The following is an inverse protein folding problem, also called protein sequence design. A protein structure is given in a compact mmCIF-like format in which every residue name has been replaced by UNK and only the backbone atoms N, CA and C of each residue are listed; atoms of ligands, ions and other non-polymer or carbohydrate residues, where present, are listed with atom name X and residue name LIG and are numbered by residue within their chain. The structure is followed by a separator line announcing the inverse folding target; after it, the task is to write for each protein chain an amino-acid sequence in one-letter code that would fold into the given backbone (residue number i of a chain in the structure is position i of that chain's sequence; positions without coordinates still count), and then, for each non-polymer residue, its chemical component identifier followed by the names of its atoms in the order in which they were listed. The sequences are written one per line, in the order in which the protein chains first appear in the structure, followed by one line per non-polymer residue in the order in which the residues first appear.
data_IF_979126142362
#
_entry.id   IF_979126142362
#
_cell.length_a   1.000
_cell.length_b   1.000
_cell.length_c   1.000
_cell.angle_alpha   90.00
_cell.angle_beta   90.00
_cell.angle_gamma   90.00
#
_symmetry.space_group_name_H-M   'P 1'
#
loop_
_entity.id
_entity.type
_entity.pdbx_description
1 polymer ?
#
# COMPACT_ATOMS: atom_id res chain seq x y z
N UNK A 1 -7.11 -17.90 23.33
CA UNK A 1 -8.22 -18.58 22.52
C UNK A 1 -9.44 -17.68 23.43
N UNK A 2 -9.71 -17.23 22.13
CA UNK A 2 -10.87 -16.50 22.43
C UNK A 2 -11.83 -16.39 21.61
N UNK A 3 -13.02 -17.21 21.10
CA UNK A 3 -13.53 -17.51 20.00
C UNK A 3 -13.79 -16.04 19.21
N UNK A 4 -13.74 -16.31 18.18
CA UNK A 4 -14.63 -15.70 17.01
C UNK A 4 -16.14 -15.89 17.09
N UNK A 5 -16.30 -14.65 17.78
CA UNK A 5 -18.03 -14.73 17.22
C UNK A 5 -18.23 -14.52 16.03
N UNK A 6 -18.85 -15.20 15.45
CA UNK A 6 -19.37 -15.68 13.79
C UNK A 6 -20.68 -14.03 14.04
N UNK A 7 -20.10 -12.97 13.85
CA UNK A 7 -21.33 -12.17 13.51
C UNK A 7 -21.89 -12.36 12.66
N UNK A 8 -23.45 -12.99 13.19
CA UNK A 8 -24.27 -13.19 12.52
C UNK A 8 -25.19 -11.74 10.81
N UNK A 9 -25.40 -12.79 10.27
CA UNK A 9 -25.81 -12.12 8.96
C UNK A 9 -26.82 -11.40 9.76
N UNK A 10 -27.88 -11.70 10.58
CA UNK A 10 -28.76 -11.00 10.41
C UNK A 10 -28.19 -9.50 10.99
N UNK A 11 -27.21 -9.96 12.52
CA UNK A 11 -26.91 -8.49 12.74
C UNK A 11 -26.37 -7.93 11.92
N UNK A 12 -25.34 -8.24 10.89
CA UNK A 12 -24.61 -7.68 10.10
C UNK A 12 -25.25 -6.66 9.24
N UNK A 13 -26.36 -7.27 8.81
CA UNK A 13 -27.85 -6.57 7.93
C UNK A 13 -28.35 -5.37 8.46
N UNK A 14 -28.70 -5.18 9.99
CA UNK A 14 -29.49 -4.01 10.88
C UNK A 14 -27.59 -3.47 10.89
N UNK A 15 -26.63 -3.56 11.35
CA UNK A 15 -25.43 -2.51 11.30
C UNK A 15 -25.37 -1.80 9.80
N UNK A 16 -25.20 -2.45 8.65
CA UNK A 16 -24.86 -2.38 7.54
C UNK A 16 -26.34 -0.84 7.24
N UNK A 17 -27.82 -1.61 7.55
CA UNK A 17 -28.92 -0.22 7.27
C UNK A 17 -28.48 0.80 8.16
N UNK A 18 -28.51 1.03 9.55
CA UNK A 18 -28.00 2.18 10.16
C UNK A 18 -26.85 2.52 9.63
N UNK A 19 -25.79 2.46 9.40
CA UNK A 19 -24.67 2.86 8.69
C UNK A 19 -25.36 3.61 7.23
N UNK A 20 -26.13 2.80 6.78
CA UNK A 20 -26.87 3.85 5.41
C UNK A 20 -27.47 5.26 5.81
N UNK A 21 -28.36 4.81 6.89
CA UNK A 21 -29.57 5.94 7.51
C UNK A 21 -28.31 6.64 8.23
N UNK A 22 -26.85 6.82 8.53
CA UNK A 22 -26.45 7.65 9.31
C UNK A 22 -26.45 7.67 11.08
N UNK A 23 -27.12 6.51 11.51
CA UNK A 23 -27.15 6.46 13.10
C UNK A 23 -26.18 5.98 13.44
N UNK A 24 -25.57 7.34 14.51
CA UNK A 24 -24.95 7.45 15.28
C UNK A 24 -23.75 6.32 16.06
N UNK A 25 -25.25 5.40 16.42
CA UNK A 25 -25.18 4.16 17.38
C UNK A 25 -24.11 3.12 16.86
N UNK A 26 -24.76 3.07 15.67
CA UNK A 26 -24.61 1.83 14.29
C UNK A 26 -23.09 1.96 13.78
N UNK A 27 -22.63 3.66 13.54
CA UNK A 27 -21.52 3.92 13.46
C UNK A 27 -20.31 4.15 14.52
N UNK A 28 -20.73 3.76 15.69
CA UNK A 28 -20.26 3.99 16.91
C UNK A 28 -19.53 2.07 17.02
N UNK A 29 -20.63 1.78 17.13
CA UNK A 29 -21.02 0.10 17.01
C UNK A 29 -20.06 -0.61 16.22
N UNK A 30 -20.22 0.09 15.23
CA UNK A 30 -19.47 -0.56 13.89
C UNK A 30 -18.15 -0.48 13.51
N UNK A 31 -17.61 0.80 14.53
CA UNK A 31 -16.20 1.21 14.84
C UNK A 31 -15.07 0.48 16.05
N UNK A 32 -16.15 0.20 16.95
CA UNK A 32 -16.09 -0.64 18.11
C UNK A 32 -15.67 -2.33 17.65
N UNK A 33 -16.36 -2.90 17.01
CA UNK A 33 -16.47 -4.14 16.65
C UNK A 33 -15.33 -4.41 15.63
N UNK A 34 -15.02 -3.26 14.78
CA UNK A 34 -14.02 -3.56 13.86
C UNK A 34 -12.35 -2.89 13.93
N UNK A 35 -12.65 -2.48 15.05
CA UNK A 35 -11.27 -1.45 14.79
C UNK A 35 -10.17 -2.53 15.67
N UNK A 36 -10.48 -2.95 16.86
CA UNK A 36 -9.17 -3.78 17.18
C UNK A 36 -8.70 -5.20 15.56
N UNK A 37 -9.85 -5.47 15.48
CA UNK A 37 -9.35 -6.76 14.32
C UNK A 37 -8.01 -5.91 12.98
N UNK A 38 -8.85 -4.51 12.60
CA UNK A 38 -8.07 -3.55 11.76
C UNK A 38 -6.38 -3.33 12.53
N UNK A 39 -6.81 -2.75 13.62
CA UNK A 39 -4.95 -2.56 14.02
C UNK A 39 -4.08 -3.83 14.41
N UNK A 40 -4.72 -4.88 14.32
CA UNK A 40 -3.83 -5.88 14.70
C UNK A 40 -3.29 -6.78 13.01
N UNK A 41 -4.29 -6.11 11.91
CA UNK A 41 -3.67 -6.53 10.83
C UNK A 41 -2.53 -5.25 10.38
N UNK A 42 -2.88 -4.42 10.66
CA UNK A 42 -2.13 -3.70 9.91
C UNK A 42 -0.75 -3.33 10.63
N UNK A 43 -0.66 -3.66 12.43
CA UNK A 43 0.38 -4.09 13.07
C UNK A 43 1.35 -4.61 12.37
N UNK A 44 0.96 -5.44 12.02
CA UNK A 44 1.78 -6.39 11.21
C UNK A 44 2.85 -5.97 10.02
N UNK A 45 2.45 -5.61 9.92
CA UNK A 45 2.47 -4.45 8.20
C UNK A 45 3.34 -3.53 8.28
N UNK A 46 3.17 -2.40 9.21
CA UNK A 46 3.53 -1.35 9.58
C UNK A 46 3.90 -0.86 11.07
N UNK A 47 5.28 -0.67 11.34
CA UNK A 47 6.23 -0.63 12.35
C UNK A 47 5.84 0.47 12.99
N UNK A 48 5.67 1.82 12.53
CA UNK A 48 4.98 3.16 13.58
C UNK A 48 3.57 3.09 13.48
N UNK A 49 2.75 2.99 14.88
CA UNK A 49 2.23 2.99 15.65
C UNK A 49 1.34 4.36 15.58
N UNK A 50 1.57 5.31 15.25
CA UNK A 50 0.75 6.84 14.64
C UNK A 50 0.30 6.44 13.13
N UNK A 51 1.39 6.00 12.48
CA UNK A 51 1.24 5.78 10.82
C UNK A 51 -0.05 4.15 10.82
N UNK A 52 -0.15 3.57 12.05
CA UNK A 52 -0.78 2.32 11.73
C UNK A 52 -2.39 2.43 12.26
N UNK A 53 -2.72 4.09 13.16
CA UNK A 53 -3.78 4.57 13.76
C UNK A 53 -4.00 5.40 12.52
N UNK A 54 -3.57 6.29 11.85
CA UNK A 54 -3.55 6.95 10.67
C UNK A 54 -4.45 6.19 9.75
N UNK A 55 -3.65 5.23 9.14
CA UNK A 55 -4.08 3.70 7.82
C UNK A 55 -5.67 3.53 8.73
N UNK A 56 -5.79 3.24 9.84
CA UNK A 56 -7.22 2.73 9.97
C UNK A 56 -8.11 3.43 10.60
N UNK A 57 -8.24 5.06 10.63
CA UNK A 57 -8.96 6.00 11.01
C UNK A 57 -9.21 6.02 9.18
N UNK A 58 -8.32 6.22 8.34
CA UNK A 58 -9.14 6.15 6.36
C UNK A 58 -9.39 5.19 5.97
N UNK A 59 -9.16 3.94 7.01
CA UNK A 59 -9.51 2.95 6.37
C UNK A 59 -11.72 3.40 6.34
N UNK A 60 -12.01 3.66 7.52
CA UNK A 60 -13.17 4.04 8.37
C UNK A 60 -13.35 4.78 7.76
N UNK A 61 -12.94 6.07 7.60
CA UNK A 61 -13.66 7.10 5.99
C UNK A 61 -13.98 6.70 4.89
N UNK A 62 -13.02 5.76 4.32
CA UNK A 62 -13.50 5.11 2.95
C UNK A 62 -14.27 4.01 2.63
N UNK A 63 -14.53 3.22 3.80
CA UNK A 63 -15.63 2.38 4.15
C UNK A 63 -16.92 3.23 4.18
N UNK A 64 -16.42 3.93 5.16
CA UNK A 64 -17.91 4.74 4.76
C UNK A 64 -18.55 5.30 3.68
N UNK A 65 -17.35 6.37 2.95
CA UNK A 65 -17.58 6.87 1.59
C UNK A 65 -18.09 5.59 0.72
N UNK A 66 -17.68 4.49 0.34
CA UNK A 66 -17.83 3.32 -0.21
C UNK A 66 -18.96 2.63 -0.20
N UNK A 67 -19.47 2.67 1.51
CA UNK A 67 -20.83 2.03 1.84
C UNK A 67 -21.54 1.92 0.61
N UNK A 68 -22.56 3.15 0.11
CA UNK A 68 -23.47 3.10 -0.51
C UNK A 68 -22.96 2.18 -1.91
N UNK A 69 -22.00 1.53 -2.50
CA UNK A 69 -21.98 1.06 -3.58
C UNK A 69 -21.43 -0.10 -3.13
N UNK A 70 -21.57 -0.35 -1.84
CA UNK A 70 -21.60 -2.60 -1.35
C UNK A 70 -22.74 -2.82 -1.48
N UNK A 71 -22.20 -4.29 -2.23
CA UNK A 71 -23.34 -4.86 -2.77
C UNK A 71 -23.53 -6.04 -1.83
N UNK A 72 -22.88 -6.58 -1.02
CA UNK A 72 -23.12 -7.64 0.24
C UNK A 72 -22.90 -8.96 -0.43
N UNK A 73 -21.92 -8.60 -1.69
CA UNK A 73 -21.31 -9.98 -2.22
C UNK A 73 -20.02 -10.81 -1.40
N UNK A 74 -20.04 -9.96 -0.70
CA UNK A 74 -18.84 -10.65 0.56
C UNK A 74 -19.16 -10.01 2.15
N UNK A 75 -18.66 -10.54 3.15
CA UNK A 75 -18.99 -10.05 4.48
C UNK A 75 -18.51 -9.01 4.55
N UNK A 76 -18.68 -8.01 5.36
CA UNK A 76 -18.50 -6.20 5.59
C UNK A 76 -16.96 -6.16 6.26
N UNK A 77 -16.55 -7.43 7.11
CA UNK A 77 -15.34 -7.52 7.73
C UNK A 77 -14.22 -8.21 6.00
N UNK A 78 -14.88 -8.90 5.13
CA UNK A 78 -13.63 -9.19 3.84
C UNK A 78 -13.66 -7.65 3.34
N UNK A 79 -14.77 -7.30 3.10
CA UNK A 79 -14.62 -5.63 2.62
C UNK A 79 -13.66 -4.84 2.94
N UNK A 80 -13.98 -4.63 3.80
CA UNK A 80 -13.54 -3.64 4.99
C UNK A 80 -11.54 -3.97 4.88
N UNK A 81 -11.51 -5.52 4.85
CA UNK A 81 -9.91 -5.70 4.86
C UNK A 81 -9.22 -6.02 3.30
N UNK A 82 -9.67 -5.54 2.48
CA UNK A 82 -10.08 -5.21 1.21
C UNK A 82 -8.82 -3.32 1.21
N UNK A 83 -10.27 -2.76 1.23
CA UNK A 83 -10.09 -1.72 1.64
C UNK A 83 -8.84 -0.86 2.50
N UNK A 84 -8.48 -1.83 3.39
CA UNK A 84 -7.34 -1.54 4.65
C UNK A 84 -5.92 -1.72 4.07
N UNK A 85 -5.90 -3.12 2.81
CA UNK A 85 -4.95 -3.25 1.71
C UNK A 85 -4.55 -2.01 0.86
N UNK A 86 -5.43 -1.40 0.46
CA UNK A 86 -5.35 -0.20 -0.47
C UNK A 86 -4.77 0.98 0.25
N UNK A 87 -5.54 1.07 1.66
CA UNK A 87 -4.71 2.03 2.65
C UNK A 87 -3.04 1.58 2.86
N UNK A 88 -2.89 0.30 3.12
CA UNK A 88 -1.79 -0.09 3.34
C UNK A 88 -0.23 0.44 2.42
N UNK A 89 -1.15 -0.19 1.14
CA UNK A 89 -0.32 -0.10 0.14
C UNK A 89 -0.26 1.47 -0.63
N UNK A 90 -1.58 2.49 -0.11
CA UNK A 90 -1.63 3.93 -0.40
C UNK A 90 0.07 4.25 0.15
N UNK A 91 -0.11 4.36 1.36
CA UNK A 91 0.73 4.74 2.64
C UNK A 91 2.37 4.28 2.05
N UNK A 92 2.32 3.28 1.81
CA UNK A 92 3.81 2.63 1.60
C UNK A 92 4.33 3.66 0.38
N UNK A 93 3.00 3.33 -1.20
CA UNK A 93 3.35 4.30 -2.19
C UNK A 93 4.12 5.74 -2.16
N UNK A 94 3.64 6.43 -1.22
CA UNK A 94 3.50 8.22 -0.62
C UNK A 94 4.91 8.20 0.14
N UNK A 95 4.70 7.32 1.32
CA UNK A 95 5.90 7.05 2.25
C UNK A 95 7.14 6.57 1.02
N UNK A 96 7.26 5.98 -0.05
CA UNK A 96 8.14 5.58 -0.28
C UNK A 96 8.78 6.38 -2.18
N UNK A 97 7.24 7.00 -2.47
CA UNK A 97 7.96 8.30 -3.61
C UNK A 97 8.93 8.71 -3.02
N UNK A 98 8.78 9.45 -1.95
CA UNK A 98 9.57 10.76 -1.60
C UNK A 98 11.05 10.49 -1.32
N UNK A 99 11.23 8.92 -0.72
CA UNK A 99 12.38 8.35 -0.36
C UNK A 99 12.96 7.57 -1.34
N UNK A 100 12.38 7.10 -2.20
CA UNK A 100 13.32 6.68 -3.72
C UNK A 100 13.99 7.52 -4.58
N UNK A 101 13.62 8.75 -4.14
CA UNK A 101 14.41 9.77 -5.14
C UNK A 101 15.75 9.53 -4.84
N UNK A 102 16.17 9.40 -3.96
CA UNK A 102 17.05 8.90 -3.12
C UNK A 102 18.36 8.51 -2.88
N UNK A 103 17.98 7.23 -3.02
CA UNK A 103 18.04 5.59 -2.62
C UNK A 103 18.38 4.38 -3.72
N UNK A 104 18.15 4.73 -4.81
CA UNK A 104 17.82 3.36 -5.87
C UNK A 104 19.50 3.41 -6.09
N UNK A 105 19.88 2.04 -5.93
CA UNK A 105 21.57 2.05 -6.11
C UNK A 105 21.29 1.38 -7.73
N UNK A 106 20.49 0.98 -8.26
CA UNK A 106 20.35 1.10 -10.27
C UNK A 106 20.91 2.43 -10.14
N UNK A 107 20.95 3.72 -9.74
CA UNK A 107 21.52 4.60 -10.02
C UNK A 107 23.16 4.67 -10.38
N UNK A 108 24.13 3.70 -9.63
CA UNK A 108 25.03 3.36 -10.28
C UNK A 108 25.35 3.07 -11.89
N UNK A 109 24.61 2.09 -12.15
CA UNK A 109 24.67 1.51 -13.38
C UNK A 109 23.89 2.85 -14.45
N UNK A 110 22.56 3.78 -13.75
CA UNK A 110 21.99 4.62 -14.99
C UNK A 110 23.14 6.16 -14.80
N UNK A 111 23.98 6.53 -13.30
CA UNK A 111 24.59 8.05 -13.66
C UNK A 111 26.14 7.62 -14.08
N UNK A 112 26.04 6.13 -14.64
CA UNK A 112 27.15 6.44 -15.40
C UNK A 112 27.17 7.12 -16.80
N UNK A 113 25.71 7.23 -17.14
CA UNK A 113 26.08 8.61 -18.54
C UNK A 113 26.26 10.03 -17.66
N UNK A 114 26.94 10.51 -18.47
CA UNK A 114 28.14 12.07 -17.75
C UNK A 114 27.18 13.09 -18.40
N UNK A 115 25.52 12.97 -18.98
CA UNK A 115 24.91 14.24 -19.44
C UNK A 115 23.86 14.22 -18.75
N UNK A 116 22.93 13.75 -17.23
CA UNK A 116 22.27 14.19 -16.21
C UNK A 116 22.52 14.63 -15.07
N UNK A 117 22.13 15.47 -14.76
CA UNK A 117 22.16 16.14 -13.28
C UNK A 117 21.90 15.18 -12.15
N UNK A 118 22.12 15.01 -10.85
CA UNK A 118 21.60 14.93 -9.49
C UNK A 118 20.24 15.18 -9.37
N UNK A 119 19.71 16.05 -10.31
CA UNK A 119 18.55 16.65 -10.16
C UNK A 119 17.49 15.82 -11.29
N UNK A 120 18.09 16.14 -12.53
CA UNK A 120 17.29 15.19 -13.71
C UNK A 120 16.92 14.37 -13.26
N UNK A 121 18.12 13.19 -12.70
CA UNK A 121 17.87 11.80 -12.39
C UNK A 121 17.06 11.39 -11.15
N UNK A 122 16.75 12.35 -9.98
CA UNK A 122 15.79 12.11 -9.30
C UNK A 122 14.52 12.23 -10.09
N UNK A 123 14.55 13.37 -11.01
CA UNK A 123 12.68 13.06 -11.60
C UNK A 123 12.35 12.65 -12.47
N UNK A 124 13.24 11.87 -13.15
CA UNK A 124 13.31 11.03 -14.08
C UNK A 124 12.78 9.74 -12.92
N UNK A 125 13.37 9.27 -12.05
CA UNK A 125 13.15 8.24 -10.98
C UNK A 125 11.65 8.36 -10.26
N UNK A 126 11.30 9.86 -9.87
CA UNK A 126 9.94 10.11 -9.60
C UNK A 126 9.21 9.32 -10.47
N UNK A 127 9.40 10.08 -12.12
CA UNK A 127 8.11 9.90 -13.02
C UNK A 127 8.09 8.10 -13.36
N UNK A 128 9.11 7.81 -13.10
CA UNK A 128 9.68 6.12 -13.18
C UNK A 128 8.25 5.18 -12.42
N UNK A 129 9.14 5.88 -11.30
CA UNK A 129 8.10 5.26 -10.24
C UNK A 129 6.75 5.42 -10.08
N UNK A 130 6.34 6.27 -10.45
CA UNK A 130 4.41 6.75 -11.02
C UNK A 130 4.24 5.94 -11.74
N UNK A 131 4.54 5.47 -12.81
CA UNK A 131 4.23 4.58 -13.87
C UNK A 131 4.51 3.46 -13.40
N UNK A 132 5.34 2.75 -12.85
CA UNK A 132 5.21 1.42 -12.60
C UNK A 132 3.50 0.94 -11.74
N UNK A 133 3.39 -0.51 -11.95
CA UNK A 133 2.29 -0.95 -11.65
C UNK A 133 3.13 -1.36 -9.88
N UNK A 134 1.33 -0.99 -9.22
CA UNK A 134 1.49 -0.59 -7.57
C UNK A 134 2.78 -1.84 -6.87
N UNK A 135 2.73 -3.35 -7.11
CA UNK A 135 3.20 -4.37 -6.64
C UNK A 135 4.81 -4.25 -6.69
N UNK A 136 5.13 -4.00 -8.31
CA UNK A 136 6.50 -4.12 -8.29
C UNK A 136 7.32 -2.74 -7.63
N UNK A 137 6.23 -1.68 -8.08
CA UNK A 137 6.93 -0.76 -7.43
C UNK A 137 7.50 -0.84 -5.74
N UNK A 138 6.36 -1.47 -4.84
CA UNK A 138 6.63 -1.50 -3.59
C UNK A 138 7.61 -2.33 -3.22
N UNK A 139 8.05 -3.24 -4.28
CA UNK A 139 8.99 -4.51 -4.09
C UNK A 139 9.99 -3.84 -3.94
N UNK A 140 10.36 -2.76 -4.71
CA UNK A 140 11.84 -2.08 -5.33
C UNK A 140 12.05 -0.78 -3.94
N UNK A 141 10.93 -0.42 -3.89
CA UNK A 141 11.02 0.42 -2.28
C UNK A 141 11.08 -0.25 -1.23
N UNK A 142 10.69 -1.23 -0.61
CA UNK A 142 11.15 -2.03 0.51
C UNK A 142 12.22 -2.67 0.39
N UNK A 143 12.81 -2.97 -1.12
CA UNK A 143 14.55 -3.73 -0.71
C UNK A 143 15.55 -2.08 -1.22
N UNK A 144 15.46 -1.39 -1.74
CA UNK A 144 16.39 -0.14 -1.68
C UNK A 144 16.44 1.17 -0.55
N UNK A 145 14.88 1.07 -1.08
CA UNK A 145 14.67 2.35 -0.12
C UNK A 145 15.27 2.22 1.66
N UNK A 146 14.13 1.02 1.74
CA UNK A 146 13.71 0.73 3.10
C UNK A 146 15.48 -0.67 3.31
N UNK A 147 16.11 -1.04 2.46
CA UNK A 147 17.37 -1.55 2.61
C UNK A 147 16.66 -3.22 3.21
N UNK A 148 15.17 -3.56 3.18
CA UNK A 148 15.03 -4.93 3.58
C UNK A 148 15.71 -5.77 2.96
N UNK A 149 15.90 -7.39 3.72
CA UNK A 149 16.42 -8.18 3.13
C UNK A 149 15.13 -8.88 2.44
N UNK A 150 15.49 -9.71 1.88
CA UNK A 150 14.69 -10.70 0.61
C UNK A 150 13.56 -11.23 1.63
N UNK A 151 14.66 -12.01 2.68
CA UNK A 151 13.74 -12.82 3.44
C UNK A 151 12.26 -12.09 4.30
N UNK A 152 12.94 -10.45 4.79
CA UNK A 152 11.60 -10.25 5.39
C UNK A 152 10.77 -9.58 4.66
N UNK A 153 10.98 -9.21 2.99
CA UNK A 153 10.08 -9.04 2.24
C UNK A 153 9.34 -10.40 2.32
N UNK A 154 10.25 -11.90 2.02
CA UNK A 154 9.18 -12.69 1.67
C UNK A 154 7.93 -12.93 2.94
N UNK A 155 8.25 -12.64 4.43
CA UNK A 155 7.76 -12.36 5.64
C UNK A 155 6.33 -11.74 5.04
N UNK A 156 6.85 -10.88 4.87
CA UNK A 156 5.88 -9.40 5.03
C UNK A 156 5.11 -9.73 3.67
N UNK A 157 5.05 -10.61 2.97
CA UNK A 157 3.90 -10.63 2.17
C UNK A 157 3.84 -12.29 1.81
N UNK A 158 3.76 -13.11 3.06
CA UNK A 158 3.31 -14.34 2.97
C UNK A 158 3.86 -15.22 1.74
N UNK A 159 4.80 -14.77 0.90
CA UNK A 159 5.63 -15.94 -0.20
C UNK A 159 7.32 -15.84 0.47
N UNK A 160 7.70 -16.97 -0.68
CA UNK A 160 8.61 -17.80 -0.34
C UNK A 160 9.78 -16.78 -1.23
N UNK A 161 10.96 -16.90 -0.33
CA UNK A 161 11.97 -16.11 -1.15
C UNK A 161 12.35 -16.56 -2.52
N UNK A 162 12.23 -17.06 -3.13
CA UNK A 162 12.55 -17.44 -4.07
C UNK A 162 11.22 -16.80 -5.19
N UNK A 163 10.18 -16.59 -4.51
CA UNK A 163 9.18 -15.73 -5.32
C UNK A 163 9.16 -14.48 -4.72
N UNK A 164 9.81 -13.89 -4.38
CA UNK A 164 10.06 -12.75 -3.97
C UNK A 164 11.06 -12.30 -4.73
N UNK A 165 12.52 -12.93 -5.05
CA UNK A 165 13.45 -12.81 -5.66
C UNK A 165 12.65 -12.41 -7.51
N UNK A 166 12.30 -13.57 -7.38
CA UNK A 166 11.35 -13.76 -8.74
C UNK A 166 10.78 -12.27 -9.05
N UNK A 167 10.08 -11.77 -8.05
CA UNK A 167 9.10 -10.69 -8.24
C UNK A 167 9.72 -8.97 -8.30
N UNK A 168 11.11 -9.26 -7.37
CA UNK A 168 12.18 -8.06 -7.85
C UNK A 168 12.79 -8.48 -8.94
N UNK A 169 13.44 -9.20 -9.70
CA UNK A 169 13.50 -9.41 -11.05
C UNK A 169 12.50 -8.49 -12.10
N UNK A 170 11.34 -9.22 -12.00
CA UNK A 170 10.24 -8.41 -13.00
C UNK A 170 10.19 -6.83 -12.43
N UNK A 171 10.46 -6.44 -11.12
CA UNK A 171 10.16 -4.93 -11.26
C UNK A 171 11.19 -4.13 -10.87
N UNK A 172 12.81 -4.82 -11.58
CA UNK A 172 13.42 -3.98 -12.22
C UNK A 172 13.14 -3.62 -13.49
N UNK A 173 13.02 -4.90 -14.16
CA UNK A 173 13.17 -4.64 -16.07
C UNK A 173 11.64 -3.70 -15.88
N UNK A 174 10.73 -4.08 -15.36
CA UNK A 174 9.74 -3.33 -15.52
C UNK A 174 10.42 -1.28 -15.62
N UNK A 175 11.00 -0.80 -13.89
CA UNK A 175 11.52 -0.04 -14.56
C UNK A 175 12.68 0.26 -14.88
N UNK A 176 13.67 -0.55 -15.85
CA UNK A 176 14.29 -0.29 -16.38
C UNK A 176 13.66 0.28 -17.97
N UNK A 177 12.37 -0.54 -18.43
CA UNK A 177 12.13 -0.04 -19.65
C UNK A 177 11.28 0.88 -19.86
N UNK A 178 10.11 1.07 -18.10
CA UNK A 178 9.66 2.63 -18.01
C UNK A 178 10.98 3.93 -18.10
N UNK A 179 12.32 3.57 -17.58
CA UNK A 179 13.18 4.93 -17.52
C UNK A 179 13.68 5.01 -18.67
N UNK A 180 14.19 4.28 -19.34
CA UNK A 180 14.35 3.95 -21.10
C UNK A 180 13.78 4.89 -21.74
N UNK A 181 12.35 5.01 -21.58
CA UNK A 181 10.75 5.30 -22.43
C UNK A 181 10.58 6.81 -21.59
N UNK A 182 11.53 7.03 -20.64
CA UNK A 182 10.81 8.44 -20.08
C UNK A 182 11.67 9.32 -20.88
N UNK A 183 10.81 10.93 -20.96
CA UNK A 183 11.06 11.64 -22.12
C UNK A 183 12.22 11.84 -21.40
N UNK A 184 13.52 12.55 -21.73
CA UNK A 184 14.49 13.33 -21.29
C UNK A 184 13.70 14.73 -20.91
N UNK A 185 13.58 15.28 -19.90
CA UNK A 185 12.75 16.84 -19.76
C UNK A 185 14.01 17.64 -19.96
N UNK A 186 14.33 17.93 -21.34
CA UNK A 186 15.90 19.19 -22.04
C UNK A 186 14.90 19.96 -21.59
N UNK A 187 14.42 20.59 -19.89
CA UNK A 187 14.73 22.19 -20.04
C UNK A 187 15.52 23.07 -21.15
N UNK A 188 15.17 22.95 -22.17
CA UNK A 188 16.17 23.73 -22.99
C UNK A 188 16.79 25.31 -22.11
N UNK A 189 17.28 25.94 -22.25
CA UNK A 189 17.68 26.86 -22.91
C UNK A 189 17.60 27.94 -21.12
#
# INVERSE_FOLDING_TARGET
MESSKSFSIKAEQLLLKGLREGDKNKVKDWYTIFFPYLMAITLKKVSNFTDVEEIVQETFINSLRQLPLFRGESRLKTWMVSILRHEIADYYRKKYAKKALKTIPLFDEILQNPLKSSQEISEMVQITLGKMKKETRELLLLKYVDKKRVKEIASLFGKTVKSVESDLFRARVEFRKIYEEAPVLVKGS
#
